data_IF_488038353794
#
_entry.id   IF_488038353794
#
_cell.length_a   1.000
_cell.length_b   1.000
_cell.length_c   1.000
_cell.angle_alpha   90.00
_cell.angle_beta   90.00
_cell.angle_gamma   90.00
#
_symmetry.space_group_name_H-M   'P 1'
#
loop_
_entity.id
_entity.type
_entity.pdbx_description
1 polymer ?
#
# COMPACT_ATOMS: atom_id res chain seq x y z
N UNK A 1 36.71 0.23 -41.13
CA UNK A 1 36.15 -1.15 -41.08
C UNK A 1 35.62 -1.72 -39.83
N UNK A 2 34.07 -2.15 -40.76
CA UNK A 2 33.24 -2.97 -40.45
C UNK A 2 33.74 -4.56 -40.33
N UNK A 3 32.74 -5.45 -39.80
CA UNK A 3 32.59 -6.59 -40.19
C UNK A 3 32.38 -7.58 -38.57
N UNK A 4 31.57 -7.65 -37.74
CA UNK A 4 30.44 -8.63 -38.44
C UNK A 4 30.86 -9.99 -37.88
N UNK A 5 29.81 -11.16 -37.16
CA UNK A 5 29.29 -11.88 -37.33
C UNK A 5 28.50 -12.16 -35.92
N UNK A 6 27.26 -12.88 -36.14
CA UNK A 6 26.12 -13.46 -36.46
C UNK A 6 25.28 -14.30 -36.19
N UNK A 7 24.15 -14.09 -35.50
CA UNK A 7 22.78 -15.39 -35.50
C UNK A 7 21.63 -14.19 -35.61
N UNK A 8 20.78 -14.09 -35.92
CA UNK A 8 20.32 -15.22 -37.70
C UNK A 8 19.11 -14.84 -37.52
N UNK A 9 18.16 -14.17 -38.62
CA UNK A 9 16.91 -13.67 -38.68
C UNK A 9 15.82 -15.01 -38.52
N UNK A 10 14.60 -14.59 -38.29
CA UNK A 10 13.44 -14.47 -39.14
C UNK A 10 12.02 -13.57 -39.01
N UNK A 11 12.00 -12.94 -40.02
CA UNK A 11 10.53 -11.95 -39.95
C UNK A 11 9.42 -12.79 -39.96
N UNK A 12 8.47 -12.38 -40.00
CA UNK A 12 7.39 -13.11 -40.37
C UNK A 12 6.03 -11.85 -40.10
N UNK A 13 6.11 -11.13 -41.43
CA UNK A 13 4.81 -10.16 -41.64
C UNK A 13 4.00 -11.33 -42.21
N UNK A 14 2.85 -11.39 -41.65
CA UNK A 14 1.54 -11.96 -42.40
C UNK A 14 0.58 -10.92 -42.26
N UNK A 15 0.16 -10.29 -43.13
CA UNK A 15 -0.79 -9.74 -43.54
C UNK A 15 -1.61 -10.51 -44.72
N UNK A 16 -3.17 -11.01 -44.42
CA UNK A 16 -3.94 -11.07 -45.61
C UNK A 16 -4.73 -11.99 -44.53
N UNK A 17 -6.43 -11.89 -44.33
CA UNK A 17 -7.35 -10.97 -45.45
C UNK A 17 -8.63 -11.23 -45.29
N UNK A 18 -9.34 -9.69 -45.58
CA UNK A 18 -10.72 -9.98 -45.63
C UNK A 18 -11.96 -10.45 -45.39
N UNK A 19 -13.17 -9.68 -44.36
CA UNK A 19 -14.25 -10.34 -44.62
C UNK A 19 -15.23 -8.92 -44.46
N UNK A 20 -16.00 -9.31 -45.10
CA UNK A 20 -17.15 -8.15 -45.92
C UNK A 20 -18.05 -7.14 -44.53
N UNK A 21 -17.98 -6.29 -45.31
CA UNK A 21 -19.42 -5.57 -44.12
C UNK A 21 -20.72 -6.51 -44.75
N UNK A 22 -21.35 -6.22 -43.89
CA UNK A 22 -22.78 -6.23 -43.84
C UNK A 22 -23.84 -5.86 -43.13
N UNK A 23 -24.84 -4.78 -43.29
CA UNK A 23 -25.83 -4.70 -42.67
C UNK A 23 -27.01 -5.46 -41.80
N UNK A 24 -27.11 -5.48 -40.71
CA UNK A 24 -27.95 -6.23 -39.44
C UNK A 24 -27.49 -6.36 -38.31
N UNK A 25 -27.97 -5.78 -37.49
CA UNK A 25 -27.31 -5.70 -36.13
C UNK A 25 -27.82 -6.90 -35.14
N UNK A 26 -26.78 -6.89 -34.20
CA UNK A 26 -27.11 -7.40 -32.89
C UNK A 26 -25.99 -7.10 -31.78
N UNK A 27 -25.83 -6.63 -30.80
CA UNK A 27 -24.91 -6.93 -30.05
C UNK A 27 -25.09 -7.92 -28.90
N UNK A 28 -24.23 -8.63 -29.35
CA UNK A 28 -23.46 -10.18 -28.26
C UNK A 28 -22.55 -9.95 -27.65
N UNK A 29 -22.54 -9.95 -26.27
CA UNK A 29 -21.20 -9.87 -25.60
C UNK A 29 -21.13 -11.88 -25.50
N UNK A 30 -20.22 -12.45 -25.77
CA UNK A 30 -19.87 -13.66 -25.11
C UNK A 30 -19.18 -13.20 -24.06
N UNK A 31 -19.48 -13.41 -22.91
CA UNK A 31 -19.03 -14.11 -21.46
C UNK A 31 -18.05 -14.92 -21.64
N UNK A 32 -16.60 -14.75 -21.44
CA UNK A 32 -15.54 -15.62 -21.61
C UNK A 32 -14.10 -15.29 -21.01
N UNK A 33 -13.74 -15.35 -19.97
CA UNK A 33 -11.90 -14.98 -19.82
C UNK A 33 -11.35 -15.67 -20.35
N UNK A 34 -9.97 -15.11 -20.52
CA UNK A 34 -8.76 -16.09 -20.62
C UNK A 34 -7.88 -15.49 -19.79
N UNK A 35 -7.69 -16.34 -18.77
CA UNK A 35 -6.53 -16.54 -17.99
C UNK A 35 -5.13 -15.92 -18.56
N UNK A 36 -4.70 -15.24 -18.41
CA UNK A 36 -3.02 -15.05 -18.82
C UNK A 36 -2.11 -14.73 -17.79
N UNK A 37 -0.74 -15.52 -17.60
CA UNK A 37 -0.22 -16.25 -16.67
C UNK A 37 0.10 -14.63 -16.41
N UNK A 38 1.10 -14.61 -14.90
CA UNK A 38 2.28 -14.19 -14.47
C UNK A 38 3.70 -14.34 -15.47
N UNK A 39 4.21 -13.83 -16.28
CA UNK A 39 5.31 -13.66 -15.96
C UNK A 39 6.50 -12.86 -15.44
N UNK A 40 6.28 -13.10 -13.94
CA UNK A 40 7.23 -12.34 -13.26
C UNK A 40 8.82 -12.55 -14.27
N UNK A 41 9.51 -11.00 -14.36
CA UNK A 41 10.59 -10.30 -15.23
C UNK A 41 11.54 -10.62 -13.50
N UNK A 42 12.21 -11.39 -13.09
CA UNK A 42 13.19 -10.89 -11.92
C UNK A 42 14.22 -9.74 -12.42
N UNK A 43 13.72 -8.90 -11.75
CA UNK A 43 14.41 -7.13 -11.11
C UNK A 43 14.75 -7.63 -10.16
N UNK A 44 16.08 -8.23 -9.75
CA UNK A 44 16.76 -8.49 -8.15
C UNK A 44 16.44 -7.12 -7.24
N UNK A 45 15.24 -7.10 -6.93
CA UNK A 45 15.01 -6.08 -6.32
C UNK A 45 14.92 -6.19 -4.61
N UNK A 46 16.07 -5.70 -3.60
CA UNK A 46 16.18 -5.82 -2.28
C UNK A 46 14.96 -4.87 -2.10
N UNK A 47 13.91 -6.23 -1.53
CA UNK A 47 12.30 -5.48 -1.38
C UNK A 47 13.06 -5.08 0.32
N UNK A 48 12.49 -3.63 0.57
CA UNK A 48 13.08 -3.29 2.40
C UNK A 48 12.15 -3.59 2.90
N UNK A 49 12.10 -4.36 3.46
CA UNK A 49 11.31 -4.99 4.82
C UNK A 49 10.18 -4.49 5.65
N UNK A 50 10.29 -2.90 5.07
CA UNK A 50 9.66 -1.96 6.34
C UNK A 50 8.26 -1.45 5.29
N UNK A 51 7.70 -2.12 4.47
CA UNK A 51 6.45 -2.00 3.46
C UNK A 51 5.28 -2.63 4.22
N UNK A 52 5.17 -1.23 5.25
CA UNK A 52 3.69 -2.05 5.62
C UNK A 52 3.04 -2.31 4.68
N UNK A 53 2.05 -3.83 4.87
CA UNK A 53 1.49 -4.49 4.11
C UNK A 53 0.40 -4.13 3.18
N UNK A 54 0.19 -4.61 2.16
CA UNK A 54 -0.72 -4.07 0.79
C UNK A 54 -1.77 -2.94 0.59
N UNK A 55 -1.75 -2.19 -0.12
CA UNK A 55 -2.52 -1.20 0.11
C UNK A 55 -4.52 -1.85 0.77
N UNK A 56 -4.90 -1.09 1.89
CA UNK A 56 -6.46 -1.87 2.49
C UNK A 56 -7.15 -1.97 1.20
N UNK A 57 -7.85 -2.98 0.91
CA UNK A 57 -8.98 -2.77 -0.14
C UNK A 57 -9.90 -1.61 -0.18
N UNK A 58 -10.12 -0.89 -1.11
CA UNK A 58 -11.42 0.42 -1.02
C UNK A 58 -12.05 0.06 -0.18
N UNK A 59 -13.13 -1.36 0.20
CA UNK A 59 -13.78 -1.54 0.85
C UNK A 59 -13.85 -2.53 2.54
N UNK A 60 -14.32 -1.94 3.61
CA UNK A 60 -14.14 -3.19 4.82
C UNK A 60 -14.86 -4.16 4.30
N UNK A 61 -13.92 -5.54 4.19
CA UNK A 61 -13.77 -6.64 4.58
C UNK A 61 -14.64 -7.65 5.50
N UNK A 62 -14.99 -6.93 6.33
CA UNK A 62 -15.76 -6.99 8.15
C UNK A 62 -17.44 -7.32 7.33
N UNK A 63 -17.79 -6.88 6.06
CA UNK A 63 -19.04 -6.68 5.60
C UNK A 63 -19.40 -8.15 5.63
N UNK A 64 -21.02 -8.74 5.66
CA UNK A 64 -21.57 -9.47 5.57
C UNK A 64 -21.51 -10.08 3.83
N UNK A 65 -21.19 -11.31 3.55
CA UNK A 65 -21.59 -12.16 2.22
C UNK A 65 -22.70 -11.09 1.18
N UNK A 66 -22.24 -10.03 0.59
CA UNK A 66 -23.04 -9.69 -0.80
C UNK A 66 -23.26 -7.90 -0.51
N UNK A 67 -22.56 -7.44 0.43
CA UNK A 67 -22.62 -5.62 0.66
C UNK A 67 -20.88 -5.42 1.66
N UNK A 68 -20.74 -5.04 0.25
CA UNK A 68 -19.40 -4.19 0.37
C UNK A 68 -19.64 -2.82 1.79
N UNK A 69 -19.09 -2.80 2.87
CA UNK A 69 -19.17 -2.38 3.83
C UNK A 69 -18.20 -0.61 3.76
N UNK A 70 -18.65 0.19 3.44
CA UNK A 70 -17.66 1.55 3.81
C UNK A 70 -17.38 1.50 5.05
N UNK A 71 -15.84 1.73 4.69
CA UNK A 71 -14.88 2.33 5.97
C UNK A 71 -15.51 2.85 6.91
N UNK A 72 -15.75 2.84 8.00
CA UNK A 72 -15.35 3.82 9.45
C UNK A 72 -13.68 4.24 9.47
N UNK A 73 -13.91 5.18 9.81
CA UNK A 73 -12.28 6.20 10.42
C UNK A 73 -11.30 4.65 11.27
N UNK A 74 -12.09 4.47 12.33
CA UNK A 74 -11.52 3.74 13.00
C UNK A 74 -11.54 2.09 12.59
N UNK A 75 -12.54 1.59 11.75
CA UNK A 75 -12.41 0.30 11.35
C UNK A 75 -11.00 0.46 10.63
N UNK A 76 -10.86 1.42 9.41
CA UNK A 76 -9.67 1.57 8.25
C UNK A 76 -7.91 1.71 9.44
N UNK A 77 -8.26 2.04 10.47
CA UNK A 77 -7.17 2.61 11.38
C UNK A 77 -6.57 1.11 11.84
N UNK A 78 -7.96 0.59 12.43
CA UNK A 78 -7.80 -1.11 13.00
C UNK A 78 -7.12 -1.94 11.96
N UNK A 79 -7.47 -2.11 10.78
CA UNK A 79 -6.96 -2.23 9.59
C UNK A 79 -5.49 -2.37 9.22
N UNK A 80 -5.10 -1.05 9.46
CA UNK A 80 -3.57 -1.04 9.34
C UNK A 80 -2.98 -1.01 10.66
N UNK A 81 -3.13 -1.64 11.64
CA UNK A 81 -2.92 -1.66 13.25
C UNK A 81 -2.32 -0.70 14.18
N UNK A 82 -2.70 -0.11 13.37
CA UNK A 82 -2.46 1.88 13.65
C UNK A 82 -3.39 2.04 15.38
N UNK A 83 -2.00 2.34 16.33
CA UNK A 83 -3.15 2.33 17.73
C UNK A 83 -3.89 3.52 17.63
N UNK A 84 -5.59 3.12 18.26
CA UNK A 84 -6.18 4.03 18.28
C UNK A 84 -6.56 4.14 19.99
N UNK A 85 -6.04 3.79 20.83
CA UNK A 85 -6.13 3.42 22.53
C UNK A 85 -4.42 3.68 22.93
N UNK A 86 -4.79 3.88 23.99
CA UNK A 86 -3.23 4.29 24.92
C UNK A 86 -2.66 5.74 25.12
N UNK A 87 -1.50 6.13 25.55
CA UNK A 87 -1.19 7.13 25.79
C UNK A 87 -0.58 7.65 24.13
N UNK A 88 -0.32 7.37 23.28
CA UNK A 88 0.04 8.06 22.41
C UNK A 88 -0.73 7.05 21.24
N UNK A 89 -1.29 7.83 20.41
CA UNK A 89 -2.54 7.38 19.32
C UNK A 89 -2.08 7.98 18.10
N UNK A 90 -2.62 7.39 16.65
CA UNK A 90 -2.66 7.89 15.68
C UNK A 90 -3.51 8.54 15.76
N UNK A 91 -3.55 9.91 14.61
CA UNK A 91 -4.72 10.73 14.74
C UNK A 91 -4.47 10.68 13.20
N UNK A 92 -5.74 10.77 12.31
CA UNK A 92 -5.65 11.07 10.87
C UNK A 92 -5.74 12.12 10.80
N UNK A 93 -4.79 12.59 9.37
CA UNK A 93 -4.89 14.10 8.80
C UNK A 93 -6.51 15.01 9.16
N UNK A 94 -6.74 15.91 9.23
CA UNK A 94 -7.70 17.19 9.03
C UNK A 94 -8.48 16.66 8.10
N UNK A 95 -9.95 16.74 8.10
CA UNK A 95 -10.73 16.24 7.02
C UNK A 95 -10.68 14.73 6.36
N UNK A 96 -9.64 14.11 6.34
CA UNK A 96 -9.56 12.46 6.43
C UNK A 96 -11.00 12.02 6.52
N UNK A 97 -11.02 11.19 4.64
CA UNK A 97 -12.12 10.63 4.50
C UNK A 97 -12.32 9.07 4.73
N UNK A 98 -12.86 7.95 5.03
CA UNK A 98 -12.61 6.59 5.15
C UNK A 98 -12.90 6.11 4.10
N UNK A 99 -13.33 6.79 2.82
CA UNK A 99 -13.38 5.58 2.28
C UNK A 99 -12.42 6.23 0.80
N UNK A 100 -11.27 7.15 1.80
CA UNK A 100 -9.81 7.03 0.84
C UNK A 100 -8.91 6.44 1.76
N UNK A 101 -7.85 6.16 0.71
CA UNK A 101 -6.32 5.43 1.56
C UNK A 101 -5.83 6.21 2.41
N UNK A 102 -5.24 5.55 3.78
CA UNK A 102 -4.49 6.54 4.77
C UNK A 102 -3.21 7.18 4.00
N UNK A 103 -2.97 8.43 3.73
CA UNK A 103 -2.21 9.21 3.10
C UNK A 103 -0.50 8.30 3.67
N UNK A 104 0.39 8.37 2.64
CA UNK A 104 2.01 7.67 3.22
C UNK A 104 2.98 8.97 2.87
N UNK A 105 4.16 8.62 3.66
CA UNK A 105 5.01 9.35 3.62
C UNK A 105 5.95 8.25 2.78
N UNK A 106 7.50 9.43 2.85
CA UNK A 106 8.35 8.91 2.00
C UNK A 106 8.78 7.80 2.39
N UNK A 107 9.21 7.36 3.75
CA UNK A 107 9.52 5.61 3.75
C UNK A 107 8.31 4.72 3.86
N UNK A 108 7.60 5.04 3.42
CA UNK A 108 6.17 4.47 2.99
C UNK A 108 5.00 3.95 4.31
N UNK A 109 5.56 4.88 5.01
CA UNK A 109 4.39 4.78 6.47
C UNK A 109 3.36 5.66 6.28
N UNK A 110 2.20 5.23 7.40
CA UNK A 110 0.85 6.33 7.56
C UNK A 110 1.08 7.82 8.19
N UNK A 111 0.96 8.51 7.66
CA UNK A 111 1.01 10.05 7.63
C UNK A 111 0.06 10.62 8.59
N UNK A 112 0.13 10.81 10.14
CA UNK A 112 -0.53 10.98 11.02
C UNK A 112 -0.89 12.94 10.76
N UNK A 113 -1.89 13.37 11.55
CA UNK A 113 -2.22 14.60 11.55
C UNK A 113 -1.43 15.90 11.55
N UNK A 114 0.12 15.32 12.39
CA UNK A 114 1.07 16.45 12.97
C UNK A 114 1.92 15.88 11.78
N UNK A 115 2.14 15.52 10.69
CA UNK A 115 2.92 15.01 9.82
C UNK A 115 3.49 14.08 10.09
N UNK A 116 3.87 13.36 11.51
CA UNK A 116 4.35 12.17 11.80
C UNK A 116 4.46 10.85 10.36
N UNK A 117 4.82 10.18 10.47
CA UNK A 117 5.14 9.30 9.82
C UNK A 117 5.21 7.97 10.66
N UNK A 118 4.34 6.95 10.17
CA UNK A 118 4.23 5.67 11.25
C UNK A 118 4.80 4.81 10.48
N UNK A 119 6.38 4.17 10.35
CA UNK A 119 6.65 3.09 9.70
C UNK A 119 6.74 2.15 10.64
N UNK A 120 6.62 0.97 9.93
CA UNK A 120 6.60 -0.05 10.93
C UNK A 120 8.08 -0.90 10.96
N UNK A 121 8.57 -0.69 12.24
CA UNK A 121 9.43 -1.16 12.84
C UNK A 121 9.71 -2.79 12.76
N UNK A 122 10.79 -3.29 13.74
CA UNK A 122 10.86 -4.66 14.29
C UNK A 122 10.41 -4.53 15.48
N UNK A 123 10.09 -5.87 15.65
CA UNK A 123 9.15 -5.96 17.42
C UNK A 123 10.56 -6.17 18.43
N UNK A 124 10.41 -4.96 19.33
CA UNK A 124 11.30 -5.10 20.91
C UNK A 124 10.43 -5.99 21.38
N UNK A 125 8.96 -5.35 21.72
CA UNK A 125 8.49 -5.72 22.63
C UNK A 125 7.26 -7.26 23.10
N UNK A 126 7.66 -7.68 23.76
CA UNK A 126 7.44 -9.82 23.96
C UNK A 126 5.73 -9.12 23.38
N UNK A 127 5.00 -10.42 22.76
CA UNK A 127 4.15 -10.97 22.55
C UNK A 127 3.40 -9.84 21.16
N UNK A 128 4.04 -8.91 21.25
CA UNK A 128 3.95 -8.29 19.34
C UNK A 128 4.97 -8.39 18.04
N UNK A 129 3.75 -8.28 17.06
CA UNK A 129 4.53 -8.76 15.93
C UNK A 129 5.29 -7.64 15.50
N UNK A 130 4.90 -6.58 15.77
CA UNK A 130 6.05 -4.77 15.38
C UNK A 130 6.00 -4.03 16.05
N UNK A 131 6.63 -2.79 16.40
CA UNK A 131 6.59 -2.01 17.14
C UNK A 131 6.60 -0.55 15.80
N UNK A 132 5.59 0.51 15.83
CA UNK A 132 5.60 1.56 15.13
C UNK A 132 6.88 2.56 15.54
N UNK A 133 7.61 2.53 14.26
CA UNK A 133 9.16 3.44 14.67
C UNK A 133 8.36 4.92 13.47
N UNK A 134 7.73 6.00 14.11
CA UNK A 134 7.28 6.75 14.17
C UNK A 134 8.38 7.96 13.73
N UNK A 135 8.57 8.58 12.58
CA UNK A 135 9.37 9.30 12.17
C UNK A 135 8.63 10.60 12.60
N UNK A 136 9.56 11.66 13.74
CA UNK A 136 9.13 12.70 14.34
C UNK A 136 8.68 14.06 12.90
N UNK A 137 7.31 14.33 12.65
CA UNK A 137 7.08 15.35 11.48
C UNK A 137 7.32 16.83 11.66
N UNK A 138 7.24 17.64 10.97
CA UNK A 138 7.45 19.14 11.40
C UNK A 138 6.51 19.24 12.03
N UNK A 139 5.44 19.49 12.16
CA UNK A 139 4.10 19.47 12.64
C UNK A 139 4.00 19.06 14.42
N UNK A 140 5.11 17.69 14.59
CA UNK A 140 4.96 17.38 15.94
C UNK A 140 4.64 18.37 17.04
N UNK A 141 3.90 17.85 18.07
CA UNK A 141 3.67 18.52 18.89
C UNK A 141 5.34 18.48 20.22
N UNK A 142 5.41 19.93 20.59
CA UNK A 142 6.26 19.56 21.75
C UNK A 142 6.14 18.97 22.99
N UNK A 143 5.26 18.01 23.65
CA UNK A 143 5.41 16.78 24.25
C UNK A 143 5.47 15.18 23.40
N UNK A 144 5.07 15.49 22.52
CA UNK A 144 5.51 14.23 21.49
C UNK A 144 7.03 14.29 21.25
N UNK A 145 7.58 15.60 20.63
CA UNK A 145 9.37 15.71 20.69
C UNK A 145 9.81 15.52 21.96
N UNK A 146 9.41 15.36 23.20
CA UNK A 146 9.81 15.36 24.34
C UNK A 146 10.22 13.55 24.72
N UNK A 147 9.28 12.79 23.88
CA UNK A 147 9.47 11.50 24.21
C UNK A 147 10.52 10.48 23.09
N UNK A 148 11.01 11.75 22.33
CA UNK A 148 12.23 10.93 21.50
C UNK A 148 13.61 11.51 21.89
N UNK A 149 14.66 10.31 22.37
CA UNK A 149 15.61 10.28 22.72
C UNK A 149 16.62 11.35 21.95
N UNK A 150 16.72 11.06 20.58
CA UNK A 150 17.23 11.94 19.86
C UNK A 150 16.54 12.63 18.75
N UNK A 151 15.05 13.14 18.87
CA UNK A 151 14.27 14.17 18.34
C UNK A 151 14.28 13.64 16.96
N UNK A 152 14.03 12.40 16.66
CA UNK A 152 14.04 12.01 15.31
C UNK A 152 12.83 11.07 15.20
N UNK A 153 12.95 9.95 15.86
CA UNK A 153 11.96 9.09 15.87
C UNK A 153 11.53 8.25 17.48
N UNK A 154 10.16 7.94 17.11
CA UNK A 154 9.65 7.08 19.03
C UNK A 154 9.66 5.85 18.35
N UNK A 155 9.54 5.27 18.93
CA UNK A 155 8.74 3.67 18.89
C UNK A 155 7.72 3.44 19.76
N UNK A 156 7.04 2.99 18.90
CA UNK A 156 5.35 2.93 19.75
C UNK A 156 4.98 1.72 19.66
N UNK A 157 4.01 1.21 20.56
CA UNK A 157 3.88 -0.18 20.78
C UNK A 157 2.10 -0.35 20.10
N UNK A 158 1.67 -1.47 19.03
CA UNK A 158 0.31 -1.34 18.86
C UNK A 158 -0.59 -1.01 19.40
N UNK A 159 -0.27 -1.10 21.30
CA UNK A 159 -1.37 -0.32 22.25
C UNK A 159 -1.26 1.05 22.44
N UNK A 160 -0.33 2.03 22.00
CA UNK A 160 -0.26 2.91 21.92
C UNK A 160 1.04 3.57 23.20
N UNK A 161 1.65 2.53 23.49
CA UNK A 161 2.66 2.56 24.59
C UNK A 161 4.15 3.25 23.91
N UNK A 162 5.05 4.06 24.41
CA UNK A 162 6.17 4.33 24.06
C UNK A 162 6.95 3.34 24.44
N UNK A 163 8.26 2.53 23.50
CA UNK A 163 9.33 1.45 24.06
C UNK A 163 10.40 1.68 24.26
N UNK A 164 11.14 2.66 23.12
CA UNK A 164 11.87 3.21 23.16
C UNK A 164 12.37 4.74 22.62
#
# INVERSE_FOLDING_TARGET
>A
YRLENAEGEMTVLATAGVGWLGEGGNFVTPIGSPTAALTSRSATNRVPVNRVPEELPPFDPSGTLGAAKAWTIKGRLKAAQLPTSGKIRYVPPKGYAPGQPLPRGPHGGYLDRFNNEWVRGPSRTPGQPFEWDVQIGRDATPGFRALSRDGKHVNVSLDGEVTH
#
